data_IF_442261701339
#
_entry.id   IF_442261701339
#
_cell.length_a   1.000
_cell.length_b   1.000
_cell.length_c   1.000
_cell.angle_alpha   90.00
_cell.angle_beta   90.00
_cell.angle_gamma   90.00
#
_symmetry.space_group_name_H-M   'P 1'
#
loop_
_entity.id
_entity.type
_entity.pdbx_description
1 polymer ?
#
# COMPACT_ATOMS: atom_id res chain seq x y z
N UNK A 1 17.86 -22.46 -9.51
CA UNK A 1 17.95 -21.17 -9.42
C UNK A 1 18.83 -20.05 -9.34
N UNK A 2 18.59 -19.26 -10.52
CA UNK A 2 19.64 -18.15 -10.29
C UNK A 2 19.28 -17.01 -9.02
N UNK A 3 19.97 -15.96 -8.31
CA UNK A 3 19.47 -15.48 -7.62
C UNK A 3 18.24 -14.57 -7.56
N UNK A 4 18.51 -13.86 -8.89
CA UNK A 4 17.52 -13.07 -9.74
C UNK A 4 16.05 -13.85 -9.87
N UNK A 5 16.12 -14.71 -10.12
CA UNK A 5 14.71 -15.58 -9.99
C UNK A 5 14.08 -16.17 -8.93
N UNK A 6 14.96 -15.77 -7.72
CA UNK A 6 14.56 -15.91 -6.10
C UNK A 6 13.84 -15.00 -5.74
N UNK A 7 14.63 -13.51 -6.35
CA UNK A 7 13.99 -11.70 -6.07
C UNK A 7 12.78 -11.86 -6.74
N UNK A 8 12.54 -12.39 -8.03
CA UNK A 8 11.52 -11.59 -8.64
C UNK A 8 10.38 -13.04 -8.21
N UNK A 9 10.52 -14.29 -7.66
CA UNK A 9 9.87 -15.21 -7.25
C UNK A 9 9.05 -14.31 -5.67
N UNK A 10 9.73 -13.58 -5.14
CA UNK A 10 9.87 -13.26 -3.70
C UNK A 10 9.07 -11.92 -3.82
N UNK A 11 9.09 -11.18 -5.00
CA UNK A 11 8.31 -9.93 -4.98
C UNK A 11 7.12 -10.21 -5.49
N UNK A 12 6.62 -11.03 -6.35
CA UNK A 12 5.19 -11.83 -6.66
C UNK A 12 4.93 -12.50 -5.30
N UNK A 13 5.31 -13.00 -4.57
CA UNK A 13 4.58 -13.65 -3.20
C UNK A 13 4.24 -12.46 -2.15
N UNK A 14 4.53 -11.64 -2.57
CA UNK A 14 4.40 -10.70 -1.65
C UNK A 14 3.00 -9.98 -2.47
N UNK A 15 2.79 -9.32 -3.75
CA UNK A 15 1.37 -9.14 -3.97
C UNK A 15 0.27 -9.68 -3.65
N UNK A 16 0.60 -11.00 -3.38
CA UNK A 16 -0.23 -11.85 -3.09
C UNK A 16 -0.99 -12.56 -1.71
N UNK A 17 -0.05 -11.28 -0.36
CA UNK A 17 -0.40 -11.42 0.67
C UNK A 17 -1.19 -10.35 1.14
N UNK A 18 -2.29 -10.53 2.11
CA UNK A 18 -3.29 -9.71 2.03
C UNK A 18 -3.02 -8.51 3.31
N UNK A 19 -2.07 -8.96 3.72
CA UNK A 19 -1.08 -7.69 4.82
C UNK A 19 0.31 -7.73 4.42
N UNK A 20 1.04 -6.57 4.59
CA UNK A 20 2.56 -6.49 4.28
C UNK A 20 3.08 -5.65 5.12
N UNK A 21 3.92 -6.40 5.53
CA UNK A 21 5.25 -5.65 6.72
C UNK A 21 5.23 -4.45 5.95
N UNK A 22 6.05 -3.08 6.95
CA UNK A 22 6.48 -1.96 5.98
C UNK A 22 7.42 -1.86 5.63
N UNK A 23 8.37 -2.95 5.32
CA UNK A 23 9.96 -3.42 4.46
C UNK A 23 8.99 -3.65 2.90
N UNK A 24 7.88 -4.98 3.23
CA UNK A 24 7.05 -5.36 2.01
C UNK A 24 6.18 -4.36 1.27
N UNK A 25 5.25 -3.70 1.96
CA UNK A 25 4.74 -2.48 1.83
C UNK A 25 5.19 -1.27 0.72
N UNK A 26 6.67 -0.99 1.50
CA UNK A 26 7.77 -0.10 0.49
C UNK A 26 8.19 -0.91 -1.29
N UNK A 27 8.30 -2.14 -0.96
CA UNK A 27 8.88 -2.80 -2.51
C UNK A 27 7.47 -2.70 -3.31
N UNK A 28 6.14 -3.42 -2.43
CA UNK A 28 5.22 -3.70 -3.07
C UNK A 28 4.72 -2.08 -4.22
N UNK A 29 5.04 -1.08 -3.21
CA UNK A 29 4.30 0.52 -3.94
C UNK A 29 5.11 0.71 -4.74
N UNK A 30 6.38 0.44 -4.50
CA UNK A 30 7.75 0.89 -5.47
C UNK A 30 7.74 2.21 -5.07
N UNK A 31 7.57 2.77 -3.74
CA UNK A 31 8.08 4.41 -3.29
C UNK A 31 8.79 4.36 -2.54
N UNK A 32 9.48 5.90 -2.75
CA UNK A 32 10.33 6.15 -1.40
C UNK A 32 10.22 6.19 -0.37
N UNK A 33 10.42 6.29 0.90
CA UNK A 33 9.88 6.22 2.20
C UNK A 33 9.22 7.53 2.48
N UNK A 34 9.70 8.54 2.17
CA UNK A 34 8.99 9.88 2.40
C UNK A 34 7.62 9.96 1.84
N UNK A 35 7.52 9.81 0.19
CA UNK A 35 6.80 9.92 -0.66
C UNK A 35 5.70 8.34 -0.40
N UNK A 36 5.95 7.11 0.12
CA UNK A 36 4.81 6.21 0.91
C UNK A 36 3.84 6.71 1.90
N UNK A 37 4.63 7.49 2.82
CA UNK A 37 4.30 8.16 3.96
C UNK A 37 3.15 9.04 4.19
N UNK A 38 3.47 9.98 3.04
CA UNK A 38 2.59 11.27 2.75
C UNK A 38 1.32 10.77 1.93
N UNK A 39 1.88 9.71 0.64
CA UNK A 39 0.68 9.27 0.45
C UNK A 39 -0.45 8.28 1.36
N UNK A 40 0.04 7.54 2.21
CA UNK A 40 -0.21 7.02 3.11
C UNK A 40 -1.49 7.87 3.92
N UNK A 41 -0.67 9.02 4.59
CA UNK A 41 -1.58 9.98 5.32
C UNK A 41 -2.46 10.51 4.58
N UNK A 42 -2.62 10.96 3.27
CA UNK A 42 -3.13 11.51 2.26
C UNK A 42 -4.41 10.52 1.97
N UNK A 43 -4.43 9.35 1.63
CA UNK A 43 -5.30 8.46 1.82
C UNK A 43 -6.01 7.66 3.06
N UNK A 44 -5.24 7.96 3.98
CA UNK A 44 -5.87 7.40 5.50
C UNK A 44 -5.48 6.46 5.60
N UNK A 45 -4.92 6.03 4.93
CA UNK A 45 -3.52 4.12 5.28
C UNK A 45 -3.02 4.61 6.75
N UNK A 46 -3.54 3.10 7.35
CA UNK A 46 -2.81 2.86 8.51
C UNK A 46 -2.62 1.38 8.89
N UNK A 47 -1.50 0.98 9.80
CA UNK A 47 -1.52 0.07 10.20
C UNK A 47 -2.52 -0.65 11.50
N UNK A 48 -2.27 -1.81 10.81
CA UNK A 48 -3.31 -2.63 11.81
C UNK A 48 -2.65 -2.96 13.07
N UNK A 49 -3.25 -3.44 14.49
CA UNK A 49 -2.57 -3.40 16.10
C UNK A 49 -1.41 -4.52 15.62
N UNK A 50 -0.72 -5.10 14.51
CA UNK A 50 0.35 -5.89 14.43
C UNK A 50 1.20 -5.35 13.69
N UNK A 51 0.92 -4.08 13.68
CA UNK A 51 2.13 -2.83 12.63
C UNK A 51 2.02 -3.16 11.23
N UNK A 52 1.43 -3.91 10.21
CA UNK A 52 0.88 -4.23 9.06
C UNK A 52 0.22 -3.29 8.26
N UNK A 53 0.60 -3.56 6.75
CA UNK A 53 -0.57 -2.11 5.63
C UNK A 53 -1.71 -3.39 5.40
N UNK A 54 -2.73 -3.14 5.21
CA UNK A 54 -3.71 -3.95 4.61
C UNK A 54 -3.51 -3.95 3.03
N UNK A 55 -3.51 -4.68 1.60
CA UNK A 55 -2.97 -4.58 0.61
C UNK A 55 -4.05 -3.51 -0.34
N UNK A 56 -5.19 -4.21 0.06
CA UNK A 56 -6.34 -3.41 -0.43
C UNK A 56 -6.34 -2.00 -0.56
N UNK A 57 -5.85 -1.28 0.83
CA UNK A 57 -5.82 0.00 0.48
C UNK A 57 -4.96 0.61 -0.16
N UNK A 58 -3.45 -0.21 0.01
CA UNK A 58 -2.68 0.39 -0.74
C UNK A 58 -2.40 0.16 -1.92
N UNK A 59 -3.56 -0.90 -2.61
CA UNK A 59 -4.45 -1.06 -4.28
C UNK A 59 -5.32 0.30 -4.59
N UNK A 60 -5.52 1.07 -3.32
CA UNK A 60 -6.35 1.76 -3.75
C UNK A 60 -5.82 3.49 -4.00
N UNK A 61 -4.92 3.51 -3.39
CA UNK A 61 -3.88 4.54 -2.99
C UNK A 61 -2.95 3.93 -4.55
N UNK A 62 -2.89 3.43 -4.92
CA UNK A 62 -1.71 3.25 -6.52
C UNK A 62 -2.67 3.20 -7.42
N UNK A 63 -3.98 3.18 -7.32
CA UNK A 63 -5.23 2.88 -8.28
C UNK A 63 -5.47 4.54 -9.02
N UNK A 64 -5.03 5.45 -8.26
CA UNK A 64 -4.87 6.82 -8.87
C UNK A 64 -6.63 7.01 -8.61
N UNK A 65 -7.00 6.53 -7.72
CA UNK A 65 -8.45 6.70 -7.67
C UNK A 65 -8.36 7.91 -6.47
N UNK A 66 -9.89 8.43 -6.01
CA UNK A 66 -9.92 9.40 -5.09
C UNK A 66 -9.68 8.83 -3.47
N UNK A 67 -9.17 9.51 -2.70
CA UNK A 67 -8.86 9.40 -1.16
C UNK A 67 -10.05 9.29 -0.28
N UNK A 68 -9.98 8.30 0.50
CA UNK A 68 -11.29 7.70 1.68
C UNK A 68 -11.80 9.33 2.06
N UNK A 69 -11.29 10.09 2.50
CA UNK A 69 -11.45 11.65 2.79
C UNK A 69 -12.25 11.99 1.76
N UNK A 70 -11.40 12.34 0.53
CA UNK A 70 -12.14 12.99 -0.79
C UNK A 70 -13.15 12.63 -0.73
N UNK A 71 -13.29 10.85 -0.62
CA UNK A 71 -14.94 10.51 -1.47
C UNK A 71 -16.05 10.76 0.14
N UNK A 72 -15.20 10.65 1.67
CA UNK A 72 -16.33 11.01 2.52
C UNK A 72 -16.91 12.63 2.29
N UNK A 73 -15.89 13.56 2.48
CA UNK A 73 -16.41 15.00 1.94
C UNK A 73 -17.43 15.28 1.04
N UNK A 74 -17.23 14.37 -0.47
CA UNK A 74 -18.50 14.34 -1.18
C UNK A 74 -20.14 14.13 -0.97
N UNK A 75 -19.58 12.83 -0.30
CA UNK A 75 -20.69 12.29 0.15
C UNK A 75 -21.45 13.38 1.34
N UNK A 76 -21.07 13.79 2.60
CA UNK A 76 -21.36 15.01 3.34
C UNK A 76 -21.99 16.51 2.73
N UNK A 77 -21.29 16.31 1.39
CA UNK A 77 -22.24 17.86 0.50
C UNK A 77 -22.96 17.63 0.06
N UNK A 78 -23.61 16.27 0.10
CA UNK A 78 -25.17 16.09 -0.83
C UNK A 78 -26.69 15.89 0.10
#
# INVERSE_FOLDING_TARGET
MKRDELVVMRAIAICFKPFLKPEEALIYCNLGRTQFAKNCEEFGIYKNNAGYYKREELDKMLSGQASHFVEAAKKMKM
#
